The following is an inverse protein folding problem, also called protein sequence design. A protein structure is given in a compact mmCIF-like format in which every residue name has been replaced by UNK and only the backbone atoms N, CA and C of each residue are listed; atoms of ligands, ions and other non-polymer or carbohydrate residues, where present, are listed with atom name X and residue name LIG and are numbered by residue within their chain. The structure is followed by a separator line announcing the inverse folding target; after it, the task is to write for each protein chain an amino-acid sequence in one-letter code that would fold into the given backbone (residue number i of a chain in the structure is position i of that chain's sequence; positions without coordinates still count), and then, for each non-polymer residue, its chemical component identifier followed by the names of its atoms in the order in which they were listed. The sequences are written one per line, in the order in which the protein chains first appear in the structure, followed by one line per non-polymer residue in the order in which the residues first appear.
data_IF_376116816111
#
_entry.id   IF_376116816111
#
_cell.length_a   1.000
_cell.length_b   1.000
_cell.length_c   1.000
_cell.angle_alpha   90.00
_cell.angle_beta   90.00
_cell.angle_gamma   90.00
#
_symmetry.space_group_name_H-M   'P 1'
#
loop_
_entity.id
_entity.type
_entity.pdbx_description
1 polymer ?
#
# COMPACT_ATOMS: atom_id res chain seq x y z
N UNK A 1 -18.68 -15.31 -3.75
CA UNK A 1 -18.20 -16.74 -3.98
C UNK A 1 -17.30 -17.43 -2.29
N UNK A 2 -17.59 -18.13 -1.58
CA UNK A 2 -17.50 -18.21 -0.33
C UNK A 2 -15.90 -19.70 -0.60
N UNK A 3 -16.10 -20.44 0.36
CA UNK A 3 -15.12 -21.80 0.56
C UNK A 3 -15.90 -22.67 0.07
N UNK A 4 -17.52 -22.92 0.67
CA UNK A 4 -18.42 -23.58 -0.05
C UNK A 4 -18.57 -23.56 -1.25
N UNK A 5 -18.00 -22.48 -1.86
CA UNK A 5 -18.63 -21.81 -3.65
C UNK A 5 -17.75 -23.28 -4.01
N UNK A 6 -16.03 -22.75 -3.50
CA UNK A 6 -14.98 -22.88 -3.88
C UNK A 6 -15.05 -24.79 -4.55
N UNK A 7 -14.94 -25.25 -3.20
CA UNK A 7 -15.92 -26.66 -2.73
C UNK A 7 -16.72 -26.99 -4.06
N UNK A 8 -17.76 -26.33 -4.42
CA UNK A 8 -18.60 -26.56 -5.72
C UNK A 8 -18.39 -26.32 -6.77
N UNK A 9 -17.73 -25.12 -7.41
CA UNK A 9 -16.86 -25.09 -8.72
C UNK A 9 -15.68 -26.41 -8.96
N UNK A 10 -15.21 -27.03 -7.81
CA UNK A 10 -13.90 -27.97 -7.76
C UNK A 10 -14.45 -29.22 -8.50
N UNK A 11 -15.79 -29.34 -8.53
CA UNK A 11 -16.53 -30.09 -9.35
C UNK A 11 -16.48 -30.53 -10.94
N UNK A 12 -16.28 -29.18 -11.19
CA UNK A 12 -16.04 -28.74 -12.57
C UNK A 12 -14.35 -28.93 -13.11
N UNK A 13 -13.99 -30.45 -13.19
CA UNK A 13 -13.01 -30.95 -13.24
C UNK A 13 -12.16 -30.85 -14.61
N UNK A 14 -13.44 -30.29 -15.67
CA UNK A 14 -12.89 -30.10 -16.99
C UNK A 14 -12.15 -28.93 -17.35
N UNK A 15 -12.38 -27.49 -16.05
CA UNK A 15 -12.19 -26.36 -16.21
C UNK A 15 -10.44 -25.94 -16.49
N UNK A 16 -10.83 -25.56 -17.70
CA UNK A 16 -9.37 -24.84 -17.48
C UNK A 16 -9.12 -23.48 -17.41
N UNK A 17 -9.87 -22.28 -17.05
CA UNK A 17 -9.53 -21.22 -17.02
C UNK A 17 -10.71 -20.78 -15.96
N UNK A 18 -10.19 -19.91 -14.84
CA UNK A 18 -10.93 -19.74 -13.41
C UNK A 18 -10.74 -18.21 -13.31
N UNK A 19 -11.60 -17.22 -13.45
CA UNK A 19 -11.40 -15.73 -13.19
C UNK A 19 -12.05 -15.51 -12.09
N UNK A 20 -11.73 -15.33 -10.51
CA UNK A 20 -12.40 -14.70 -9.44
C UNK A 20 -11.72 -13.59 -9.12
N UNK A 21 -12.64 -12.13 -9.38
CA UNK A 21 -11.97 -11.02 -9.34
C UNK A 21 -11.40 -10.68 -7.74
N UNK A 22 -10.29 -9.77 -7.68
CA UNK A 22 -9.92 -9.81 -6.69
C UNK A 22 -10.94 -8.71 -5.67
N UNK A 23 -10.66 -9.05 -4.52
CA UNK A 23 -11.45 -7.83 -3.16
C UNK A 23 -13.18 -8.23 -3.53
N UNK A 24 -13.69 -8.98 -4.54
CA UNK A 24 -14.92 -9.14 -4.39
C UNK A 24 -15.45 -10.37 -3.38
N UNK A 25 -14.60 -11.16 -2.78
CA UNK A 25 -15.02 -12.17 -1.90
C UNK A 25 -14.32 -12.14 -0.83
N UNK A 26 -14.90 -11.52 0.19
CA UNK A 26 -13.80 -10.74 1.48
C UNK A 26 -14.07 -12.52 2.62
N UNK A 27 -15.09 -13.56 1.96
CA UNK A 27 -15.33 -14.60 2.89
C UNK A 27 -14.80 -15.72 2.58
N UNK A 28 -13.76 -15.52 1.49
CA UNK A 28 -12.55 -17.17 0.96
C UNK A 28 -11.27 -16.98 1.47
N UNK A 29 -10.84 -17.75 1.60
CA UNK A 29 -9.47 -18.28 2.62
C UNK A 29 -8.62 -19.22 1.52
N UNK A 30 -7.57 -19.60 1.91
CA UNK A 30 -6.65 -20.08 1.55
C UNK A 30 -6.64 -21.47 1.68
N UNK A 31 -7.55 -22.29 2.55
CA UNK A 31 -8.02 -23.15 2.71
C UNK A 31 -9.39 -23.63 1.45
N UNK A 32 -10.05 -22.69 1.08
CA UNK A 32 -11.01 -22.90 0.45
C UNK A 32 -10.34 -22.70 -1.32
N UNK A 33 -9.54 -21.68 -1.42
CA UNK A 33 -9.03 -21.59 -3.13
C UNK A 33 -7.93 -23.34 -2.87
N UNK A 34 -7.31 -23.58 -1.82
CA UNK A 34 -7.13 -25.22 -1.85
C UNK A 34 -7.90 -26.26 -2.59
N UNK A 35 -9.52 -25.82 -2.48
CA UNK A 35 -10.43 -26.89 -2.90
C UNK A 35 -10.16 -27.09 -4.89
N UNK A 36 -9.63 -25.87 -5.35
CA UNK A 36 -9.39 -26.09 -6.53
C UNK A 36 -8.36 -27.01 -6.86
N UNK A 37 -7.78 -27.26 -6.07
CA UNK A 37 -6.90 -28.35 -6.45
C UNK A 37 -7.13 -29.58 -6.84
N UNK A 38 -8.08 -29.75 -7.04
CA UNK A 38 -9.14 -31.11 -7.92
C UNK A 38 -9.15 -30.75 -9.41
N UNK A 39 -8.59 -29.36 -9.75
CA UNK A 39 -9.55 -29.37 -11.07
C UNK A 39 -7.81 -29.22 -11.88
N UNK A 40 -7.77 -30.42 -11.81
CA UNK A 40 -5.88 -30.76 -12.70
C UNK A 40 -5.96 -30.33 -14.27
N UNK A 41 -7.07 -29.69 -14.81
CA UNK A 41 -7.06 -29.45 -16.55
C UNK A 41 -7.00 -28.07 -16.52
N UNK A 42 -6.95 -27.04 -15.12
CA UNK A 42 -6.48 -25.37 -15.11
C UNK A 42 -5.61 -24.93 -15.43
N UNK A 43 -5.27 -24.46 -16.42
CA UNK A 43 -3.91 -23.41 -16.75
C UNK A 43 -4.60 -22.09 -16.78
N UNK A 44 -5.51 -21.26 -16.08
CA UNK A 44 -5.38 -20.17 -15.52
C UNK A 44 -6.22 -20.09 -14.50
N UNK A 45 -5.53 -19.24 -13.51
CA UNK A 45 -6.19 -19.39 -12.30
C UNK A 45 -5.91 -18.12 -11.23
N UNK A 46 -7.14 -16.70 -11.42
CA UNK A 46 -6.89 -15.72 -10.13
C UNK A 46 -8.16 -15.74 -9.03
N UNK A 47 -7.37 -16.00 -8.02
CA UNK A 47 -8.22 -15.91 -6.63
C UNK A 47 -7.33 -15.13 -5.94
N UNK A 48 -8.27 -14.07 -4.90
CA UNK A 48 -8.06 -13.70 -3.37
C UNK A 48 -8.38 -14.41 -2.68
N UNK A 49 -7.59 -14.38 -1.75
CA UNK A 49 -8.33 -14.83 -0.07
C UNK A 49 -8.54 -13.49 0.71
N UNK A 50 -8.84 -13.81 2.04
CA UNK A 50 -9.43 -12.49 2.44
C UNK A 50 -8.22 -12.11 3.28
N UNK A 51 -8.16 -10.90 3.28
CA UNK A 51 -7.30 -9.88 4.09
C UNK A 51 -7.27 -9.93 5.34
N UNK A 52 -8.27 -10.48 5.74
CA UNK A 52 -8.98 -10.56 7.54
C UNK A 52 -8.97 -12.02 7.92
N UNK A 53 -8.29 -12.97 6.97
CA UNK A 53 -7.70 -14.30 7.50
C UNK A 53 -6.45 -14.63 8.30
N UNK A 54 -6.68 -15.14 9.17
CA UNK A 54 -6.04 -15.72 10.66
C UNK A 54 -4.86 -16.01 10.05
N UNK A 55 -3.59 -15.06 10.23
CA UNK A 55 -2.09 -15.15 9.43
C UNK A 55 -1.72 -16.88 10.37
N UNK A 56 -2.52 -17.61 11.34
CA UNK A 56 -2.23 -19.05 11.46
C UNK A 56 -3.16 -19.77 10.75
N UNK A 57 -3.70 -19.42 9.50
CA UNK A 57 -4.62 -20.23 8.80
C UNK A 57 -3.64 -21.30 7.72
N UNK A 58 -4.20 -22.61 7.88
CA UNK A 58 -3.29 -23.48 6.72
C UNK A 58 -2.92 -22.75 5.64
N UNK A 59 -1.15 -22.98 5.14
CA UNK A 59 -0.90 -22.92 4.38
C UNK A 59 -1.90 -23.13 2.82
N UNK A 60 -1.73 -22.47 1.95
CA UNK A 60 -2.83 -22.53 0.77
C UNK A 60 -2.11 -23.80 -0.62
N UNK A 61 -2.66 -24.74 -0.65
CA UNK A 61 -2.12 -26.16 -1.49
C UNK A 61 -2.74 -25.82 -3.08
N UNK A 62 -1.87 -25.81 -4.20
CA UNK A 62 -1.87 -25.81 -5.32
C UNK A 62 -1.66 -26.86 -6.16
N UNK A 63 -0.84 -27.99 -5.91
CA UNK A 63 0.43 -28.74 -5.91
C UNK A 63 -0.21 -29.50 -7.06
N UNK A 64 -1.11 -30.01 -7.30
CA UNK A 64 -2.09 -30.60 -8.19
C UNK A 64 -1.96 -30.02 -9.15
N UNK A 65 -2.25 -28.52 -9.56
CA UNK A 65 -2.65 -27.82 -10.36
C UNK A 65 -1.62 -27.74 -12.06
N UNK A 66 -1.20 -29.27 -12.75
CA UNK A 66 -0.09 -29.57 -13.12
C UNK A 66 0.23 -28.98 -14.62
N UNK A 67 -0.73 -28.53 -15.06
CA UNK A 67 -1.26 -27.79 -16.17
C UNK A 67 -1.61 -26.12 -15.96
N UNK A 68 -1.49 -25.79 -14.74
CA UNK A 68 -1.24 -24.04 -14.41
C UNK A 68 -0.14 -23.46 -15.21
N UNK A 69 -0.31 -22.43 -16.12
CA UNK A 69 0.31 -21.82 -16.60
C UNK A 69 0.11 -20.14 -15.95
N UNK A 70 -0.85 -19.82 -15.69
CA UNK A 70 -1.03 -18.14 -15.21
C UNK A 70 -1.37 -18.50 -13.58
N UNK A 71 -0.73 -18.25 -12.79
CA UNK A 71 -1.52 -17.64 -11.33
C UNK A 71 -1.53 -16.21 -10.72
N UNK A 72 -2.99 -15.74 -10.77
CA UNK A 72 -2.73 -14.16 -10.11
C UNK A 72 -3.78 -14.84 -8.90
N UNK A 73 -2.84 -14.03 -7.79
CA UNK A 73 -3.12 -14.70 -6.39
C UNK A 73 -2.69 -13.46 -5.66
N UNK A 74 -3.56 -13.49 -4.65
CA UNK A 74 -3.06 -12.21 -3.41
C UNK A 74 -4.14 -12.58 -2.22
N UNK A 75 -3.81 -12.27 -0.58
CA UNK A 75 -2.81 -12.33 -0.56
C UNK A 75 -1.92 -13.66 -0.28
N UNK A 76 -0.50 -13.66 -0.68
CA UNK A 76 0.43 -15.21 -0.08
C UNK A 76 1.33 -14.34 1.05
N UNK A 77 1.54 -15.84 1.89
CA UNK A 77 2.48 -16.10 3.06
C UNK A 77 3.49 -16.65 2.52
N UNK A 78 4.89 -17.22 3.27
CA UNK A 78 5.88 -17.85 2.58
C UNK A 78 5.58 -18.78 2.49
N UNK A 79 5.08 -19.56 3.74
CA UNK A 79 4.01 -21.12 3.43
C UNK A 79 3.34 -21.19 2.49
N UNK A 80 2.89 -20.35 2.13
CA UNK A 80 2.00 -20.40 0.65
C UNK A 80 2.60 -20.92 -0.77
N UNK A 81 3.61 -20.04 -0.87
CA UNK A 81 4.28 -20.19 -2.15
C UNK A 81 5.39 -21.74 -2.26
N UNK A 82 5.19 -22.64 -1.01
CA UNK A 82 6.06 -23.81 -1.07
C UNK A 82 5.35 -24.97 -2.12
N UNK A 83 3.77 -24.72 -2.25
CA UNK A 83 2.89 -25.34 -2.51
C UNK A 83 3.20 -25.19 -3.82
N UNK A 84 3.06 -24.13 -4.68
CA UNK A 84 3.46 -23.43 -6.10
C UNK A 84 4.40 -23.59 -6.77
N UNK A 85 5.67 -23.98 -5.54
CA UNK A 85 6.97 -23.85 -5.98
C UNK A 85 7.44 -25.05 -7.14
N UNK A 86 6.95 -25.88 -7.32
CA UNK A 86 7.47 -26.96 -8.09
C UNK A 86 6.62 -27.48 -9.36
N UNK A 87 5.10 -26.24 -9.52
CA UNK A 87 4.49 -26.45 -10.99
C UNK A 87 5.33 -26.11 -12.16
N UNK A 88 5.31 -27.57 -12.98
CA UNK A 88 5.90 -27.81 -13.69
C UNK A 88 5.78 -26.78 -14.96
N UNK A 89 4.60 -26.41 -15.66
CA UNK A 89 4.46 -25.33 -16.71
C UNK A 89 4.16 -23.77 -16.52
N UNK A 90 3.75 -23.66 -14.86
CA UNK A 90 3.70 -21.84 -14.62
C UNK A 90 4.81 -20.97 -15.20
N UNK A 91 4.30 -20.10 -16.08
CA UNK A 91 4.98 -19.19 -17.10
C UNK A 91 4.65 -17.70 -16.27
N UNK A 92 3.54 -17.55 -15.56
CA UNK A 92 2.96 -16.22 -15.09
C UNK A 92 2.87 -16.41 -13.81
N UNK A 93 3.71 -15.99 -13.03
CA UNK A 93 3.09 -16.06 -11.25
C UNK A 93 2.89 -14.22 -11.05
N UNK A 94 1.75 -13.58 -10.40
CA UNK A 94 1.28 -12.19 -9.93
C UNK A 94 0.71 -12.53 -9.02
N UNK A 95 1.24 -12.01 -8.02
CA UNK A 95 0.61 -12.05 -6.40
C UNK A 95 1.46 -10.75 -5.61
N UNK A 96 0.81 -10.60 -4.43
CA UNK A 96 1.04 -9.66 -3.44
C UNK A 96 1.07 -10.55 -2.22
N UNK A 97 1.41 -9.79 -0.75
CA UNK A 97 1.79 -10.27 0.64
C UNK A 97 2.00 -9.53 1.02
N UNK A 98 1.39 -8.41 2.11
CA UNK A 98 2.28 -8.38 3.44
C UNK A 98 3.62 -9.18 4.25
N UNK A 99 3.16 -9.95 4.02
CA UNK A 99 3.72 -10.91 4.98
C UNK A 99 4.86 -11.81 4.21
N UNK A 100 5.32 -11.85 3.17
CA UNK A 100 6.24 -12.28 2.53
C UNK A 100 7.63 -11.75 2.72
N UNK A 101 8.46 -12.71 2.75
CA UNK A 101 10.49 -12.12 3.07
C UNK A 101 10.76 -12.95 2.39
N UNK A 102 11.92 -12.69 2.39
CA UNK A 102 13.08 -13.81 1.42
C UNK A 102 13.49 -15.48 1.25
N UNK A 103 13.14 -16.12 2.58
CA UNK A 103 12.37 -16.66 2.33
C UNK A 103 11.73 -17.90 1.93
N UNK A 104 10.21 -16.89 1.55
CA UNK A 104 8.95 -17.83 0.66
C UNK A 104 9.61 -17.75 -0.81
N UNK A 105 10.41 -15.89 -1.39
CA UNK A 105 10.35 -15.79 -2.28
C UNK A 105 11.62 -17.20 -2.89
N UNK A 106 12.21 -17.71 -1.73
CA UNK A 106 13.44 -18.48 -2.07
C UNK A 106 12.93 -19.88 -2.56
N UNK A 107 11.34 -20.13 -2.39
CA UNK A 107 11.11 -21.42 -3.04
C UNK A 107 10.73 -21.19 -4.54
N UNK A 108 10.38 -19.88 -5.08
CA UNK A 108 10.38 -19.58 -6.50
C UNK A 108 11.38 -19.89 -7.50
N UNK A 109 12.82 -20.48 -7.02
CA UNK A 109 14.21 -20.66 -7.71
C UNK A 109 14.02 -22.06 -8.91
N UNK A 110 12.75 -23.08 -8.40
CA UNK A 110 12.95 -24.02 -9.02
C UNK A 110 11.61 -23.78 -10.43
N UNK A 111 11.21 -22.61 -10.20
CA UNK A 111 10.22 -22.43 -11.32
C UNK A 111 11.22 -21.97 -12.49
N UNK A 112 11.47 -22.86 -12.98
CA UNK A 112 12.63 -22.53 -14.27
C UNK A 112 11.49 -22.62 -15.45
N UNK A 113 10.27 -22.20 -15.66
CA UNK A 113 9.49 -22.11 -16.80
C UNK A 113 9.27 -20.85 -16.70
N UNK A 114 9.61 -20.33 -15.27
CA UNK A 114 8.59 -18.77 -15.47
C UNK A 114 9.30 -17.83 -16.14
N UNK A 115 8.23 -16.80 -16.52
CA UNK A 115 8.86 -15.90 -17.99
C UNK A 115 8.28 -14.55 -17.50
N UNK A 116 7.20 -14.23 -16.39
CA UNK A 116 6.55 -13.50 -15.47
C UNK A 116 6.45 -13.32 -14.25
N UNK A 117 7.48 -12.59 -13.46
CA UNK A 117 6.88 -12.52 -12.19
C UNK A 117 6.87 -11.49 -11.46
N UNK A 118 5.63 -11.06 -11.16
CA UNK A 118 5.11 -10.04 -10.76
C UNK A 118 4.77 -9.90 -9.32
N UNK A 119 5.24 -9.49 -8.12
CA UNK A 119 5.36 -9.24 -6.87
C UNK A 119 4.63 -7.78 -6.38
N UNK A 120 3.38 -7.68 -6.05
CA UNK A 120 3.16 -6.34 -5.65
C UNK A 120 2.49 -5.89 -4.10
N UNK A 121 2.66 -5.28 -3.24
CA UNK A 121 2.58 -5.07 -2.22
C UNK A 121 3.22 -6.17 -1.01
N UNK A 122 4.25 -5.76 -1.54
CA UNK A 122 5.05 -6.30 -0.35
C UNK A 122 6.46 -5.70 -0.11
N UNK A 123 6.90 -5.35 1.51
CA UNK A 123 7.57 -4.45 1.63
C UNK A 123 8.80 -4.76 2.88
N UNK A 124 8.62 -6.58 2.81
CA UNK A 124 9.89 -7.11 3.58
C UNK A 124 10.65 -7.81 2.87
N UNK A 125 11.28 -8.10 1.75
CA UNK A 125 12.09 -8.75 0.70
C UNK A 125 13.06 -7.62 0.50
N UNK A 126 14.16 -8.52 0.77
CA UNK A 126 15.72 -7.13 0.15
C UNK A 126 16.25 -7.61 -0.94
N UNK A 127 17.53 -7.70 -0.85
CA UNK A 127 18.40 -7.79 -1.74
C UNK A 127 18.85 -9.50 -1.90
N UNK A 128 18.52 -10.27 -1.23
CA UNK A 128 18.89 -11.50 -0.58
C UNK A 128 17.97 -12.15 -1.62
N UNK A 129 16.67 -11.74 -1.53
CA UNK A 129 15.83 -12.65 -2.52
C UNK A 129 16.08 -12.58 -3.94
N UNK A 130 16.83 -11.37 -4.58
CA UNK A 130 16.85 -11.43 -5.62
C UNK A 130 18.07 -12.42 -6.31
N UNK A 131 18.92 -12.82 -5.46
CA UNK A 131 19.69 -14.07 -5.49
C UNK A 131 19.04 -15.33 -5.87
N UNK A 132 17.87 -16.02 -5.77
CA UNK A 132 17.06 -16.86 -5.87
C UNK A 132 16.35 -16.61 -7.11
N UNK A 133 16.81 -15.44 -7.96
CA UNK A 133 16.31 -15.25 -9.58
C UNK A 133 16.99 -15.62 -10.46
N UNK A 134 18.25 -15.82 -9.93
CA UNK A 134 19.49 -15.95 -10.95
C UNK A 134 19.20 -17.23 -12.19
N UNK A 135 18.52 -18.35 -11.23
CA UNK A 135 18.41 -19.51 -11.96
C UNK A 135 17.10 -19.55 -13.19
N UNK A 136 16.66 -18.59 -13.21
CA UNK A 136 15.59 -17.85 -13.93
C UNK A 136 15.29 -17.63 -15.43
N UNK A 137 15.90 -18.16 -16.32
CA UNK A 137 16.84 -17.94 -17.21
C UNK A 137 15.73 -17.52 -18.24
N UNK A 138 14.37 -17.72 -18.28
CA UNK A 138 13.05 -17.50 -19.11
C UNK A 138 12.38 -16.36 -19.18
N UNK A 139 13.01 -15.91 -17.57
CA UNK A 139 12.19 -14.84 -16.83
C UNK A 139 12.63 -13.65 -17.88
N UNK A 140 11.66 -13.04 -18.64
CA UNK A 140 11.79 -11.48 -19.11
C UNK A 140 10.95 -10.48 -18.58
N UNK A 141 10.42 -10.76 -18.02
CA UNK A 141 9.06 -9.94 -16.75
C UNK A 141 9.55 -9.44 -15.04
N UNK A 142 9.89 -8.56 -14.60
CA UNK A 142 10.34 -8.76 -13.36
C UNK A 142 9.47 -7.69 -13.12
N UNK A 143 8.54 -7.84 -11.67
CA UNK A 143 7.71 -6.99 -10.94
C UNK A 143 8.53 -6.87 -9.36
N UNK A 144 9.06 -6.15 -8.54
CA UNK A 144 9.08 -6.65 -7.38
C UNK A 144 8.95 -5.05 -6.67
N UNK A 145 8.53 -5.36 -5.09
CA UNK A 145 8.67 -4.27 -4.07
C UNK A 145 8.82 -4.93 -3.16
N UNK A 146 9.67 -4.39 -2.44
CA UNK A 146 10.59 -4.21 -1.18
C UNK A 146 11.12 -3.60 -0.75
N UNK A 147 12.72 -3.68 0.38
CA UNK A 147 13.85 -3.23 0.90
C UNK A 147 15.03 -3.55 -0.04
N UNK A 148 15.00 -3.11 -1.26
CA UNK A 148 16.06 -3.03 -1.98
C UNK A 148 17.09 -1.72 -1.83
N UNK A 149 18.13 -2.12 -2.19
CA UNK A 149 19.49 -0.98 -2.10
C UNK A 149 20.09 -1.19 -3.57
N UNK A 150 21.08 -0.62 -3.59
CA UNK A 150 21.84 -0.31 -4.68
C UNK A 150 22.73 -2.00 -4.86
N UNK A 151 22.52 -2.55 -3.95
CA UNK A 151 23.60 -4.33 -4.42
C UNK A 151 22.31 -5.08 -4.80
N UNK A 152 20.75 -4.65 -4.40
CA UNK A 152 19.68 -5.39 -5.28
C UNK A 152 19.44 -5.27 -7.16
N UNK A 153 19.89 -3.56 -7.12
CA UNK A 153 20.22 -3.28 -8.49
C UNK A 153 21.58 -3.61 -9.46
N UNK A 154 22.31 -4.24 -8.69
CA UNK A 154 23.74 -4.51 -9.06
C UNK A 154 23.50 -6.17 -9.54
N UNK A 155 22.66 -6.72 -8.17
CA UNK A 155 22.28 -8.54 -8.69
C UNK A 155 21.11 -8.59 -9.73
N UNK A 156 20.18 -7.81 -9.96
CA UNK A 156 19.64 -7.84 -10.99
C UNK A 156 19.92 -7.40 -12.28
N UNK A 157 20.92 -6.49 -12.52
CA UNK A 157 21.67 -6.51 -13.75
C UNK A 157 22.11 -7.74 -13.98
N UNK A 158 22.54 -8.77 -13.35
CA UNK A 158 22.57 -9.92 -13.66
C UNK A 158 21.37 -11.10 -15.06
N UNK A 159 20.59 -10.86 -14.62
CA UNK A 159 19.38 -11.51 -14.92
C UNK A 159 18.97 -10.54 -17.07
N UNK A 160 20.15 -11.27 -17.34
CA UNK A 160 20.42 -10.83 -18.78
C UNK A 160 18.83 -11.23 -19.76
N UNK A 161 18.37 -11.97 -19.59
CA UNK A 161 16.71 -12.10 -19.87
C UNK A 161 15.69 -10.93 -19.63
N UNK A 162 16.02 -10.12 -18.76
CA UNK A 162 15.08 -8.99 -18.32
C UNK A 162 15.15 -7.89 -19.43
N UNK A 163 13.61 -8.01 -19.65
CA UNK A 163 13.26 -6.95 -20.98
C UNK A 163 12.58 -5.90 -20.36
N UNK A 164 11.51 -6.59 -19.06
CA UNK A 164 10.21 -5.78 -18.16
C UNK A 164 10.52 -5.85 -17.10
N UNK A 165 11.12 -4.35 -16.53
CA UNK A 165 11.57 -4.01 -15.16
C UNK A 165 10.98 -2.82 -14.41
N UNK A 166 10.15 -3.54 -13.41
CA UNK A 166 9.26 -2.14 -12.44
C UNK A 166 10.06 -2.64 -11.16
N UNK A 167 10.56 -1.66 -10.30
CA UNK A 167 11.05 -2.13 -8.76
C UNK A 167 10.70 -1.07 -8.45
N UNK A 168 9.80 -1.16 -6.98
CA UNK A 168 9.67 -0.40 -5.67
C UNK A 168 9.92 -0.60 -4.50
N UNK A 169 11.04 0.31 -4.71
CA UNK A 169 12.10 0.21 -2.86
C UNK A 169 11.49 0.77 -1.86
N UNK A 170 10.83 0.29 -0.73
CA UNK A 170 10.39 1.01 0.52
C UNK A 170 11.73 0.90 1.62
N UNK A 171 13.38 1.01 1.06
CA UNK A 171 14.79 0.47 1.83
C UNK A 171 15.34 2.19 0.98
N UNK A 172 16.47 1.41 0.70
CA UNK A 172 17.21 2.18 -0.07
C UNK A 172 16.78 3.64 -0.83
N UNK A 173 17.83 4.47 -0.96
CA UNK A 173 17.66 5.77 -2.54
C UNK A 173 18.50 4.82 -3.58
N UNK A 174 18.25 4.73 -4.74
CA UNK A 174 19.13 4.08 -5.47
C UNK A 174 19.83 5.39 -5.88
N UNK A 175 21.14 5.23 -5.82
CA UNK A 175 22.30 6.11 -6.73
C UNK A 175 22.26 6.44 -8.17
N UNK A 176 22.45 7.17 -8.95
CA UNK A 176 22.46 7.08 -10.28
C UNK A 176 23.32 6.38 -10.60
N UNK A 177 24.51 6.12 -10.12
CA UNK A 177 25.65 5.70 -10.56
C UNK A 177 25.31 3.80 -10.37
N UNK A 178 24.32 3.25 -9.16
CA UNK A 178 23.76 2.25 -9.74
C UNK A 178 22.60 1.91 -10.56
N UNK A 179 22.09 2.82 -10.82
CA UNK A 179 20.96 2.78 -11.73
C UNK A 179 21.62 2.59 -13.33
N UNK A 180 22.44 3.42 -13.80
CA UNK A 180 23.12 3.28 -14.58
C UNK A 180 24.11 2.05 -15.05
N UNK A 181 24.55 1.51 -13.96
CA UNK A 181 25.17 0.32 -13.97
C UNK A 181 23.78 -1.09 -14.36
N UNK A 182 22.81 -0.91 -13.59
CA UNK A 182 21.82 -1.80 -13.97
C UNK A 182 21.43 -1.86 -15.29
N UNK A 183 21.44 -0.83 -16.52
CA UNK A 183 20.92 -0.44 -17.64
C UNK A 183 21.93 -0.61 -18.14
N UNK A 184 23.36 -0.57 -18.33
CA UNK A 184 24.56 -1.16 -18.74
C UNK A 184 24.41 -2.44 -18.70
N UNK A 185 23.86 -3.71 -17.49
CA UNK A 185 23.96 -4.69 -17.63
C UNK A 185 23.18 -5.05 -18.27
N UNK A 186 21.34 -4.34 -18.56
CA UNK A 186 20.14 -5.50 -19.10
C UNK A 186 20.59 -5.09 -20.50
N UNK A 187 21.21 -5.68 -21.85
CA UNK A 187 20.88 -5.24 -23.00
C UNK A 187 19.83 -5.51 -23.70
N UNK A 188 18.90 -6.27 -23.03
CA UNK A 188 17.54 -6.25 -23.55
C UNK A 188 16.50 -5.76 -22.88
N UNK A 189 16.66 -4.82 -21.89
CA UNK A 189 15.82 -4.18 -21.17
C UNK A 189 15.10 -2.81 -22.46
N UNK A 190 13.61 -3.07 -22.33
CA UNK A 190 12.91 -2.90 -23.15
C UNK A 190 11.83 -1.31 -22.26
N UNK A 191 12.06 -1.88 -21.18
CA UNK A 191 11.05 -0.78 -20.23
C UNK A 191 11.63 -1.06 -18.88
N UNK A 192 11.65 0.07 -18.08
CA UNK A 192 11.88 0.26 -16.38
C UNK A 192 11.14 1.12 -15.69
N UNK A 193 10.87 0.68 -14.61
CA UNK A 193 10.32 1.86 -14.14
C UNK A 193 11.04 1.67 -12.31
N UNK A 194 11.85 2.30 -11.70
CA UNK A 194 12.93 1.92 -10.83
C UNK A 194 12.78 2.98 -9.94
N UNK A 195 11.62 2.92 -9.04
CA UNK A 195 11.03 4.06 -7.66
C UNK A 195 11.54 3.63 -6.73
N UNK A 196 12.09 4.48 -5.58
CA UNK A 196 12.24 4.02 -4.29
C UNK A 196 11.19 4.76 -3.42
N UNK A 197 10.20 4.79 -2.60
CA UNK A 197 9.60 5.53 -1.97
C UNK A 197 10.44 6.62 -1.20
N UNK A 198 11.18 6.70 -1.14
CA UNK A 198 12.04 7.54 -0.20
C UNK A 198 12.37 8.71 -1.25
N UNK A 199 12.53 8.31 -2.73
CA UNK A 199 12.51 9.64 -3.70
C UNK A 199 10.85 10.18 -4.11
N UNK A 200 9.91 9.53 -3.69
CA UNK A 200 8.76 10.36 -3.60
C UNK A 200 8.94 11.03 -2.53
N UNK A 201 9.07 11.12 -1.51
CA UNK A 201 9.56 11.85 -0.49
C UNK A 201 10.56 12.50 -0.56
N UNK A 202 11.58 12.26 -1.51
CA UNK A 202 12.91 13.35 -2.00
C UNK A 202 12.58 13.87 -2.93
N UNK A 203 11.61 14.03 -3.92
CA UNK A 203 11.66 15.46 -4.08
C UNK A 203 11.75 16.15 -3.20
N UNK A 204 12.75 16.84 -2.96
CA UNK A 204 12.85 18.42 -2.23
C UNK A 204 12.33 18.99 -3.58
N UNK A 205 11.31 19.16 -2.93
CA UNK A 205 10.53 20.70 -3.56
C UNK A 205 11.36 21.78 -3.18
N UNK A 206 12.22 22.43 -4.07
CA UNK A 206 13.16 22.87 -3.22
C UNK A 206 12.22 23.88 -2.30
N UNK A 207 12.07 24.50 -0.84
CA UNK A 207 11.85 25.33 -0.22
C UNK A 207 10.92 26.65 -1.20
N UNK A 208 9.91 26.68 -1.81
CA UNK A 208 9.17 27.44 -2.93
C UNK A 208 8.34 28.21 -1.40
N UNK A 209 9.36 29.06 -1.05
CA UNK A 209 8.25 30.43 -0.73
C UNK A 209 7.11 30.47 -1.23
N UNK A 210 6.18 29.66 -2.15
CA UNK A 210 4.89 29.77 -3.01
C UNK A 210 4.27 29.48 -2.06
N UNK A 211 3.49 30.39 -1.37
CA UNK A 211 2.34 29.86 -0.58
C UNK A 211 1.51 29.09 -1.41
N UNK A 212 1.35 28.02 -0.83
CA UNK A 212 0.01 27.40 -1.84
C UNK A 212 -0.99 27.40 -1.18
N UNK A 213 -1.99 27.39 -1.42
CA UNK A 213 -3.57 27.75 -0.86
C UNK A 213 -4.00 26.10 -0.87
N UNK A 214 -4.86 25.92 0.24
CA UNK A 214 -5.34 25.31 0.15
C UNK A 214 -6.48 24.89 -1.00
N UNK A 215 -6.46 23.21 -1.08
CA UNK A 215 -8.02 22.94 -2.41
C UNK A 215 -8.75 23.15 -1.48
N UNK A 216 -10.02 23.54 -1.83
CA UNK A 216 -11.31 23.46 -1.77
C UNK A 216 -11.34 22.28 -1.38
N UNK A 217 -12.25 22.11 -0.54
CA UNK A 217 -13.39 20.62 0.14
C UNK A 217 -14.34 21.15 0.57
N UNK A 218 -15.43 20.39 0.07
CA UNK A 218 -17.27 19.94 1.09
C UNK A 218 -17.51 18.54 1.09
N UNK A 219 -17.07 18.68 2.86
CA UNK A 219 -17.46 17.27 3.28
C UNK A 219 -18.27 17.56 4.72
N UNK A 220 -18.92 15.93 4.58
CA UNK A 220 -20.00 15.53 5.39
C UNK A 220 -19.68 15.25 6.96
N UNK A 221 -20.06 15.64 7.72
CA UNK A 221 -19.36 15.52 8.85
C UNK A 221 -19.77 13.86 9.41
N UNK A 222 -19.58 13.45 10.19
CA UNK A 222 -20.36 12.16 10.94
C UNK A 222 -21.58 12.59 11.77
N UNK A 223 -21.60 13.88 12.48
CA UNK A 223 -23.21 14.59 12.82
C UNK A 223 -23.94 14.96 11.68
N UNK A 224 -24.03 15.07 10.60
CA UNK A 224 -24.99 15.44 9.87
C UNK A 224 -24.28 16.73 8.63
N UNK A 225 -23.36 17.43 9.60
CA UNK A 225 -22.89 19.00 8.99
C UNK A 225 -22.34 18.84 7.82
N UNK A 226 -22.04 19.49 7.01
CA UNK A 226 -21.28 20.22 5.65
C UNK A 226 -20.38 21.14 5.95
N UNK A 227 -18.98 20.69 5.98
CA UNK A 227 -18.24 21.59 6.61
C UNK A 227 -17.19 22.18 4.88
N UNK A 228 -16.31 23.24 4.23
CA UNK A 228 -15.96 23.35 3.42
C UNK A 228 -14.91 24.43 3.81
N UNK A 229 -13.94 24.54 2.78
CA UNK A 229 -12.88 25.41 3.33
C UNK A 229 -13.13 26.75 3.59
N UNK A 230 -14.52 27.13 2.97
CA UNK A 230 -14.75 28.45 3.34
C UNK A 230 -15.30 29.13 5.04
N UNK A 231 -15.60 27.20 5.46
CA UNK A 231 -16.16 27.92 7.10
C UNK A 231 -15.11 27.93 8.11
N UNK A 232 -13.71 27.79 7.42
CA UNK A 232 -12.59 28.03 8.35
C UNK A 232 -11.52 29.40 8.10
N UNK A 233 -12.08 30.26 7.16
CA UNK A 233 -11.89 31.68 7.32
C UNK A 233 -11.17 32.10 8.17
N UNK A 234 -10.07 32.78 7.99
CA UNK A 234 -9.65 33.89 9.84
C UNK A 234 -9.49 32.44 10.89
N UNK A 235 -9.16 31.62 10.82
CA UNK A 235 -8.89 30.52 11.65
C UNK A 235 -7.86 29.47 11.40
N UNK A 236 -6.77 29.18 12.09
CA UNK A 236 -5.47 28.36 11.96
C UNK A 236 -6.11 26.70 11.81
N UNK A 237 -6.19 25.99 10.68
CA UNK A 237 -6.83 24.96 10.58
C UNK A 237 -5.89 23.64 10.59
N UNK A 238 -6.11 22.81 11.73
CA UNK A 238 -5.19 21.56 11.37
C UNK A 238 -6.45 20.12 10.98
N UNK A 239 -6.15 19.53 9.57
CA UNK A 239 -6.31 18.63 9.26
C UNK A 239 -5.48 17.17 9.31
N UNK A 240 -6.78 16.38 9.58
CA UNK A 240 -5.85 15.26 10.22
C UNK A 240 -6.69 13.87 9.03
N UNK A 241 -5.87 13.38 8.40
CA UNK A 241 -6.26 11.96 7.93
C UNK A 241 -5.86 10.98 8.30
N UNK A 242 -6.21 10.11 8.49
CA UNK A 242 -6.63 8.45 9.01
C UNK A 242 -7.14 7.37 8.99
N UNK A 243 -7.46 6.57 9.31
CA UNK A 243 -8.36 5.35 9.29
C UNK A 243 -8.30 4.43 10.78
N UNK A 244 -9.22 3.69 10.85
CA UNK A 244 -9.48 2.84 11.91
C UNK A 244 -8.51 1.90 12.06
N UNK A 245 -8.16 0.53 11.06
CA UNK A 245 -7.13 -0.11 11.04
C UNK A 245 -5.91 0.20 11.02
N UNK A 246 -5.12 1.59 10.70
CA UNK A 246 -4.23 2.04 11.01
C UNK A 246 -3.57 2.08 12.20
N UNK A 247 -2.66 0.81 12.70
CA UNK A 247 -2.16 0.85 13.77
C UNK A 247 -1.58 2.12 14.10
N UNK A 248 -0.49 2.97 13.34
CA UNK A 248 0.13 4.03 13.63
C UNK A 248 -0.92 5.20 14.48
N UNK A 249 -1.87 5.34 13.72
CA UNK A 249 -3.16 6.28 14.17
C UNK A 249 -3.97 6.16 14.95
N UNK A 250 -4.26 4.85 15.72
CA UNK A 250 -4.49 4.04 16.84
C UNK A 250 -3.82 4.73 18.15
N UNK A 251 -2.38 4.53 18.02
CA UNK A 251 -1.60 4.58 18.72
C UNK A 251 -1.26 6.03 19.36
N UNK A 252 -1.39 6.82 18.08
CA UNK A 252 -1.23 8.15 18.38
C UNK A 252 -2.18 9.24 18.89
N UNK A 253 -3.71 8.65 18.35
CA UNK A 253 -5.23 9.29 19.59
C UNK A 253 -5.12 9.53 20.51
N UNK A 254 -4.51 9.86 22.00
CA UNK A 254 -4.20 10.07 22.69
C UNK A 254 -3.08 11.14 23.02
N UNK A 255 -2.36 11.03 22.04
CA UNK A 255 -1.35 12.20 22.23
C UNK A 255 -2.01 13.68 21.35
N UNK A 256 -2.62 13.09 20.34
CA UNK A 256 -3.18 14.11 19.62
C UNK A 256 -4.62 14.56 20.23
N UNK A 257 -5.24 14.11 21.16
CA UNK A 257 -6.41 14.38 22.05
C UNK A 257 -5.79 15.21 23.12
N UNK A 258 -4.79 15.39 23.38
CA UNK A 258 -3.75 16.13 24.88
C UNK A 258 -3.89 17.46 23.90
N UNK A 259 -2.91 17.15 22.58
CA UNK A 259 -2.21 18.90 21.87
C UNK A 259 -3.79 19.27 21.66
N UNK A 260 -4.69 18.42 20.81
CA UNK A 260 -6.07 19.52 20.84
C UNK A 260 -6.50 20.53 22.15
N UNK A 261 -6.99 19.56 23.00
CA UNK A 261 -7.55 20.03 24.34
C UNK A 261 -6.15 21.25 24.79
N UNK A 262 -5.03 20.57 24.57
CA UNK A 262 -4.22 22.22 25.12
C UNK A 262 -4.11 23.57 23.87
N UNK A 263 -4.36 23.03 22.98
CA UNK A 263 -4.23 24.71 21.89
C UNK A 263 -5.72 25.23 21.80
N UNK A 264 -6.45 23.98 22.12
CA UNK A 264 -7.75 25.18 21.61
C UNK A 264 -7.94 25.90 23.24
N UNK A 265 -7.53 25.70 24.19
CA UNK A 265 -7.09 26.57 25.56
C UNK A 265 -6.73 27.57 25.51
N UNK A 266 -5.21 27.22 24.72
CA UNK A 266 -4.72 28.46 24.08
C UNK A 266 -4.92 29.32 23.21
N UNK A 267 -5.50 28.76 22.25
CA UNK A 267 -5.78 29.63 20.85
C UNK A 267 -6.90 29.43 20.35
N UNK A 268 -8.07 30.66 20.81
CA UNK A 268 -9.73 30.65 20.76
C UNK A 268 -9.76 30.54 18.71
N UNK A 269 -8.77 30.69 17.65
CA UNK A 269 -8.92 30.89 16.16
C UNK A 269 -8.31 29.10 16.06
N UNK A 270 -8.17 28.17 16.77
CA UNK A 270 -7.77 26.91 16.40
C UNK A 270 -9.14 26.07 15.76
N UNK A 271 -8.76 25.72 15.17
CA UNK A 271 -9.58 24.06 14.51
C UNK A 271 -9.26 23.23 13.95
N UNK A 272 -9.65 22.10 14.31
CA UNK A 272 -9.49 20.82 13.74
C UNK A 272 -10.63 20.34 12.84
N UNK A 273 -10.20 19.24 11.85
CA UNK A 273 -10.91 18.69 10.69
C UNK A 273 -10.53 17.08 10.49
N UNK A 274 -10.57 15.88 11.56
CA UNK A 274 -10.19 14.62 10.78
C UNK A 274 -10.90 14.00 9.34
N UNK A 275 -9.89 13.55 8.52
CA UNK A 275 -11.11 12.91 7.63
C UNK A 275 -10.32 11.68 7.54
N UNK A 276 -11.48 10.89 7.63
CA UNK A 276 -10.97 9.29 7.90
C UNK A 276 -11.46 8.53 6.21
N UNK A 277 -10.39 7.96 5.64
CA UNK A 277 -9.89 7.46 4.75
C UNK A 277 -11.08 5.69 4.64
N UNK A 278 -11.56 5.75 5.84
CA UNK A 278 -12.21 4.34 6.03
C UNK A 278 -13.60 3.99 5.15
N UNK A 279 -13.60 2.66 4.93
CA UNK A 279 -14.97 2.73 4.02
C UNK A 279 -16.11 2.47 4.78
N UNK A 280 -16.22 2.69 6.35
CA UNK A 280 -17.85 2.72 6.91
C UNK A 280 -17.74 3.42 7.97
N UNK A 281 -18.75 4.17 7.41
CA UNK A 281 -19.26 5.12 8.66
C UNK A 281 -19.30 4.61 10.44
N UNK A 282 -19.78 3.84 10.48
CA UNK A 282 -20.13 3.05 11.76
C UNK A 282 -18.47 2.84 11.90
N UNK A 283 -17.74 2.37 11.42
CA UNK A 283 -16.40 2.29 12.18
C UNK A 283 -15.89 3.17 12.95
N UNK A 284 -15.61 4.66 11.86
CA UNK A 284 -15.03 5.33 12.50
C UNK A 284 -16.10 6.51 13.81
N UNK A 285 -17.09 5.76 13.41
CA UNK A 285 -18.10 6.32 14.43
C UNK A 285 -17.76 5.89 15.89
N UNK A 286 -17.54 4.65 16.01
CA UNK A 286 -17.15 3.48 16.93
C UNK A 286 -15.78 3.91 17.32
N UNK A 287 -14.82 4.19 16.90
CA UNK A 287 -13.35 5.27 16.92
C UNK A 287 -13.63 6.17 17.90
N UNK A 288 -13.85 7.32 17.11
CA UNK A 288 -14.96 8.63 17.68
C UNK A 288 -15.50 8.48 18.89
N UNK A 289 -16.51 7.91 19.21
CA UNK A 289 -17.45 7.45 21.00
C UNK A 289 -16.08 6.86 21.80
N UNK A 290 -15.50 5.77 21.60
CA UNK A 290 -14.62 5.44 21.85
C UNK A 290 -13.56 5.68 22.69
N UNK A 291 -12.78 6.98 22.10
CA UNK A 291 -11.81 8.14 22.23
C UNK A 291 -12.17 9.18 22.68
N UNK A 292 -13.72 9.21 22.35
CA UNK A 292 -14.02 10.52 22.94
C UNK A 292 -13.80 12.34 22.17
N UNK A 293 -13.63 11.46 20.62
CA UNK A 293 -12.87 12.58 19.77
C UNK A 293 -14.16 14.08 19.76
N UNK A 294 -13.42 15.17 20.43
CA UNK A 294 -14.62 16.12 20.47
C UNK A 294 -14.44 17.25 19.54
N UNK A 295 -13.66 17.09 18.14
CA UNK A 295 -13.51 17.81 17.04
C UNK A 295 -14.05 17.12 15.79
N UNK A 296 -14.72 17.72 14.75
CA UNK A 296 -15.72 17.69 13.34
C UNK A 296 -14.77 16.53 12.80
N UNK A 297 -15.43 15.07 13.01
CA UNK A 297 -15.01 14.14 11.92
C UNK A 297 -16.00 13.98 11.12
N UNK A 298 -15.37 13.59 9.68
CA UNK A 298 -16.03 13.33 8.19
C UNK A 298 -15.24 12.09 7.60
N UNK A 299 -15.92 10.90 7.32
CA UNK A 299 -15.81 9.97 6.32
C UNK A 299 -15.75 10.19 4.95
N UNK A 300 -14.08 10.34 4.36
CA UNK A 300 -14.00 10.54 2.69
C UNK A 300 -14.47 9.49 1.79
N UNK A 301 -13.79 8.36 2.86
CA UNK A 301 -13.17 7.26 1.96
C UNK A 301 -12.17 7.03 0.99
N UNK A 302 -12.24 5.82 0.79
CA UNK A 302 -10.48 5.38 0.50
C UNK A 302 -10.22 6.03 -0.78
N UNK A 303 -11.43 5.98 -1.79
CA UNK A 303 -11.17 6.94 -3.26
C UNK A 303 -11.34 7.84 -3.05
N UNK A 304 -11.50 8.69 -2.09
CA UNK A 304 -11.39 10.25 -1.95
C UNK A 304 -10.29 10.51 -2.81
N UNK A 305 -10.63 11.81 -3.73
CA UNK A 305 -10.03 13.03 -4.64
C UNK A 305 -9.02 13.40 -3.40
N UNK A 306 -9.63 13.80 -2.51
CA UNK A 306 -9.31 14.83 -1.13
C UNK A 306 -7.84 14.49 -0.97
N UNK A 307 -7.47 13.28 -0.69
CA UNK A 307 -6.17 12.33 -0.66
C UNK A 307 -4.91 12.98 -1.44
N UNK A 308 -5.51 12.77 -2.93
CA UNK A 308 -4.46 13.47 -4.00
C UNK A 308 -4.09 15.03 -4.34
N UNK A 309 -5.46 15.76 -3.78
CA UNK A 309 -5.64 17.10 -3.90
C UNK A 309 -4.56 17.65 -2.89
N UNK A 310 -4.44 17.21 -1.24
CA UNK A 310 -3.62 17.47 -0.70
C UNK A 310 -2.56 16.82 -0.34
N UNK A 311 -2.18 15.76 -1.62
CA UNK A 311 -0.87 14.76 -1.51
C UNK A 311 -0.48 14.57 -0.35
N UNK A 312 -1.48 13.61 0.01
CA UNK A 312 -1.08 12.19 1.06
C UNK A 312 -0.41 11.25 0.85
N UNK A 313 0.71 11.44 1.82
CA UNK A 313 1.70 10.46 1.09
C UNK A 313 1.63 8.93 2.17
N UNK A 314 0.83 9.17 3.31
CA UNK A 314 0.75 8.16 4.63
C UNK A 314 -0.11 8.59 5.67
N UNK A 315 -0.22 7.39 6.09
CA UNK A 315 -1.05 7.23 7.97
C UNK A 315 -0.70 7.39 9.09
N UNK A 316 -0.29 8.24 10.17
CA UNK A 316 -1.17 9.26 10.51
C UNK A 316 -0.76 10.65 9.77
N UNK A 317 -1.39 11.62 8.25
CA UNK A 317 -0.68 13.03 7.89
C UNK A 317 -1.91 13.91 8.40
N UNK A 318 -1.42 15.39 8.28
CA UNK A 318 -1.51 16.41 8.95
C UNK A 318 -1.27 17.71 7.74
N UNK A 319 -1.74 18.41 7.83
CA UNK A 319 -1.94 19.77 7.03
C UNK A 319 -2.32 20.82 7.90
N UNK A 320 -1.60 21.51 8.02
CA UNK A 320 -1.96 22.98 8.57
C UNK A 320 -2.26 24.44 7.87
N UNK A 321 -2.99 24.70 7.76
CA UNK A 321 -3.39 26.38 7.28
C UNK A 321 -3.61 27.16 7.40
N UNK A 322 -3.19 28.23 7.41
CA UNK A 322 -3.60 29.40 8.03
C UNK A 322 -4.79 30.18 7.95
N UNK A 323 -4.68 31.18 8.29
CA UNK A 323 -5.97 32.41 8.61
C UNK A 323 -6.42 33.22 6.99
N UNK A 324 -5.34 33.10 6.28
CA UNK A 324 -5.48 33.20 4.96
C UNK A 324 -6.04 31.83 3.77
N UNK A 325 -5.77 31.25 4.60
CA UNK A 325 -6.26 29.36 3.96
C UNK A 325 -4.77 28.56 2.92
N UNK A 326 -3.77 29.34 3.42
CA UNK A 326 -2.69 28.60 2.94
C UNK A 326 -2.08 27.29 3.36
N UNK A 327 -1.42 26.79 2.93
CA UNK A 327 -1.00 25.57 3.40
C UNK A 327 0.45 25.86 4.07
N UNK A 328 0.80 25.68 5.64
CA UNK A 328 1.79 26.10 6.07
C UNK A 328 2.59 24.54 6.66
N UNK A 329 2.16 23.64 6.65
CA UNK A 329 2.31 22.42 6.82
C UNK A 329 1.49 20.97 5.85
N UNK A 330 2.52 20.01 5.75
CA UNK A 330 2.06 18.97 4.83
C UNK A 330 2.79 17.40 5.15
N UNK A 331 2.14 16.74 5.93
CA UNK A 331 3.05 15.99 5.85
C UNK A 331 2.73 15.00 7.49
N UNK A 332 3.65 13.78 8.02
CA UNK A 332 3.23 12.98 9.04
C UNK A 332 3.61 13.93 10.52
N UNK A 333 3.04 12.66 11.18
CA UNK A 333 3.29 13.59 13.10
C UNK A 333 4.83 14.30 13.27
N UNK A 334 4.93 14.46 14.39
CA UNK A 334 6.39 15.39 14.46
C UNK A 334 6.57 16.44 15.26
N UNK A 335 7.72 17.19 15.41
CA UNK A 335 8.43 18.43 16.22
C UNK A 335 8.22 18.84 14.85
N UNK A 336 8.40 19.00 13.64
CA UNK A 336 7.95 20.21 12.55
C UNK A 336 6.32 20.33 12.36
N UNK A 337 5.56 19.54 12.66
CA UNK A 337 3.94 19.68 12.62
C UNK A 337 3.77 20.66 13.67
N UNK A 338 4.42 20.69 15.36
CA UNK A 338 4.40 21.22 16.31
C UNK A 338 4.74 22.44 15.81
N UNK A 339 5.74 22.77 15.60
CA UNK A 339 6.38 24.06 15.06
C UNK A 339 5.82 24.95 14.06
N UNK A 340 4.85 24.09 13.00
CA UNK A 340 4.37 25.18 11.71
C UNK A 340 3.23 25.34 12.34
N UNK A 341 2.54 24.40 13.26
CA UNK A 341 1.61 24.82 13.85
C UNK A 341 1.32 26.13 14.78
N UNK A 342 2.77 25.66 16.01
CA UNK A 342 2.51 27.23 16.53
C UNK A 342 2.51 28.31 16.04
N UNK A 343 3.75 28.13 14.92
CA UNK A 343 4.22 29.33 14.15
C UNK A 343 2.53 29.95 13.35
N UNK A 344 2.07 28.89 12.74
CA UNK A 344 0.82 29.35 12.21
C UNK A 344 -0.07 30.24 13.28
N UNK A 345 -0.56 29.78 14.37
CA UNK A 345 -0.97 30.47 15.38
C UNK A 345 -0.79 31.73 16.23
N UNK A 346 1.09 31.72 16.16
CA UNK A 346 1.30 32.91 16.88
C UNK A 346 1.92 34.21 15.79
N UNK A 347 1.76 33.40 14.76
CA UNK A 347 1.77 34.84 13.62
C UNK A 347 0.13 35.28 14.01
N UNK A 348 0.16 36.83 14.16
CA UNK A 348 -0.71 37.81 14.40
C UNK A 348 -1.48 38.25 12.86
N UNK A 349 -2.53 38.26 12.72
CA UNK A 349 -3.04 38.60 11.45
C UNK A 349 -2.50 39.68 11.00
N UNK A 350 -1.79 40.16 9.79
CA UNK A 350 -1.39 41.34 9.39
C UNK A 350 -2.50 42.16 8.85
N UNK A 351 -2.31 43.22 9.88
CA UNK A 351 -3.61 44.49 9.44
C UNK A 351 -3.61 44.90 8.06
#
# INVERSE_FOLDING_TARGET
ITDSGLETLAKLTNLQVLFLPYNRFPQMTTAGISKLNALSELRVLSASSSLKEDPAAPPMNLSNLRELRQLYISPLRDDDLVSIANLPKLEWLLFGGFALTDKGLSYLSNLKTLTRLQLYQASLPTDASIEHFQGLGSLFELTLNGKFTDVGLERIGNLKSIQVLNIMSYGETFTPTAKQKLYDNLPNLKRASIEDARVKRGKKRKPQNVVRKAPDFSVKTLNGNTLTRDDFKGNVLLIYFWFTSCKPCVAATPEIKKSYENVTNEFSDFRMLSLSTHSYDALVQQHVDKHELSWPQARIGPDSKLQAEFDVEGFPHFVVIDREGNVRYNGPSGSRLDEQLRTALEEKKKK
#
